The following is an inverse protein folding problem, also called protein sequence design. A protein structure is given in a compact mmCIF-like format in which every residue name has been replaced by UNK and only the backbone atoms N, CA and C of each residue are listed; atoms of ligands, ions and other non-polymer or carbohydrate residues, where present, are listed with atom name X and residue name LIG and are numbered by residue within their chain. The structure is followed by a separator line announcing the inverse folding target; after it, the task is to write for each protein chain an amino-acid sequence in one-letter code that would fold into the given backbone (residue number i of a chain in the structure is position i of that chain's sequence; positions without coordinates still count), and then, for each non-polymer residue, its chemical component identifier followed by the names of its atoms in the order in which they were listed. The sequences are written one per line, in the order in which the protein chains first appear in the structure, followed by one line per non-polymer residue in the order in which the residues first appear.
data_IF_813589491651
#
_entry.id   IF_813589491651
#
_cell.length_a   1.000
_cell.length_b   1.000
_cell.length_c   1.000
_cell.angle_alpha   90.00
_cell.angle_beta   90.00
_cell.angle_gamma   90.00
#
_symmetry.space_group_name_H-M   'P 1'
#
loop_
_entity.id
_entity.type
_entity.pdbx_description
1 polymer ?
#
# COMPACT_ATOMS: atom_id res chain seq x y z
N UNK A 1 4.78 -14.70 16.97
CA UNK A 1 3.93 -13.61 16.43
C UNK A 1 4.59 -13.00 15.48
N UNK A 2 3.86 -12.71 14.57
CA UNK A 2 4.53 -11.70 13.09
C UNK A 2 3.04 -10.40 13.34
N UNK A 3 3.93 -9.42 13.32
CA UNK A 3 2.87 -8.50 12.41
C UNK A 3 3.13 -8.03 11.61
N UNK A 4 2.63 -7.83 10.29
CA UNK A 4 3.38 -7.98 8.73
C UNK A 4 2.04 -6.93 8.56
N UNK A 5 3.22 -5.31 7.81
CA UNK A 5 2.50 -3.98 7.57
C UNK A 5 3.01 -4.33 5.74
N UNK A 6 1.72 -3.74 5.01
CA UNK A 6 1.89 -3.83 3.46
C UNK A 6 1.04 -3.51 3.23
N UNK A 7 1.23 -3.16 1.90
CA UNK A 7 0.70 -2.30 0.68
C UNK A 7 0.57 -0.96 1.38
N UNK A 8 -0.49 -0.25 2.59
CA UNK A 8 -0.33 0.97 3.26
C UNK A 8 0.03 2.23 1.98
N UNK A 9 -1.30 2.20 1.20
CA UNK A 9 -1.40 3.33 0.52
C UNK A 9 -1.65 4.60 1.28
N UNK A 10 -1.36 5.25 0.67
CA UNK A 10 -2.26 7.01 0.82
C UNK A 10 -3.26 6.99 0.13
N UNK A 11 -4.64 7.52 1.35
CA UNK A 11 -5.33 8.22 1.02
C UNK A 11 -5.66 9.17 0.42
N UNK A 12 -6.75 9.25 -0.80
CA UNK A 12 -6.51 10.04 -1.88
C UNK A 12 -5.91 9.81 -2.73
N UNK A 13 -4.99 9.38 -2.96
CA UNK A 13 -3.72 8.68 -4.37
C UNK A 13 -4.14 7.16 -4.76
N UNK A 14 -3.60 7.53 -6.19
CA UNK A 14 -3.83 6.35 -6.93
C UNK A 14 -3.54 5.26 -6.04
N UNK A 15 -4.43 3.42 -6.04
CA UNK A 15 -3.44 2.43 -5.95
C UNK A 15 -2.66 2.07 -7.60
N UNK A 16 -1.22 2.99 -7.31
CA UNK A 16 -0.44 2.66 -8.68
C UNK A 16 0.03 1.29 -8.57
N UNK A 17 0.59 0.80 -9.47
CA UNK A 17 1.16 -0.90 -9.57
C UNK A 17 2.61 -0.54 -8.19
N UNK A 18 3.16 0.20 -7.97
CA UNK A 18 3.96 1.06 -7.13
C UNK A 18 3.98 0.35 -5.65
N UNK A 19 2.24 -0.11 -5.35
CA UNK A 19 1.60 -0.56 -4.08
C UNK A 19 1.18 -2.07 -4.06
N UNK A 20 1.27 -2.35 -5.46
CA UNK A 20 1.05 -3.86 -5.77
C UNK A 20 2.20 -4.94 -5.30
N UNK A 21 3.55 -4.25 -5.51
CA UNK A 21 4.27 -4.72 -5.04
C UNK A 21 4.50 -5.15 -3.63
N UNK A 22 4.63 -4.16 -2.88
CA UNK A 22 4.05 -4.32 -1.03
C UNK A 22 3.23 -5.52 -1.11
N UNK A 23 2.04 -5.15 -2.00
CA UNK A 23 0.44 -5.91 -1.43
C UNK A 23 0.74 -7.47 -1.64
N UNK A 24 1.50 -8.11 -2.79
CA UNK A 24 1.67 -9.33 -3.20
C UNK A 24 2.81 -9.76 -2.53
N UNK A 25 4.11 -8.90 -2.28
CA UNK A 25 5.10 -9.26 -1.19
C UNK A 25 4.65 -9.58 -0.14
N UNK A 26 3.88 -8.93 0.32
CA UNK A 26 3.36 -8.87 2.28
C UNK A 26 2.48 -9.74 2.28
N UNK A 27 1.57 -9.77 1.27
CA UNK A 27 0.18 -11.27 1.27
C UNK A 27 1.19 -12.61 1.05
N UNK A 28 2.23 -12.76 0.06
CA UNK A 28 2.88 -14.25 0.22
C UNK A 28 4.12 -14.31 1.83
N UNK A 29 4.52 -13.39 2.02
CA UNK A 29 5.38 -13.49 3.39
C UNK A 29 4.39 -13.98 4.35
N UNK A 30 3.14 -13.12 4.48
CA UNK A 30 1.78 -13.50 5.02
C UNK A 30 1.55 -15.17 5.19
N UNK A 31 1.41 -15.52 4.29
CA UNK A 31 0.85 -16.94 3.66
C UNK A 31 2.30 -18.07 4.29
N UNK A 32 3.42 -17.60 3.67
CA UNK A 32 4.67 -18.42 3.64
C UNK A 32 4.73 -18.64 5.74
N UNK A 33 4.71 -17.09 6.14
CA UNK A 33 4.59 -17.11 7.78
C UNK A 33 3.49 -18.09 8.48
N UNK A 34 2.26 -17.78 8.24
CA UNK A 34 1.30 -18.72 8.23
C UNK A 34 1.82 -20.14 8.09
N UNK A 35 2.03 -20.69 6.63
CA UNK A 35 2.00 -22.17 6.63
C UNK A 35 3.23 -22.72 7.52
N UNK A 36 4.37 -21.73 7.76
CA UNK A 36 5.11 -21.97 8.93
C UNK A 36 4.75 -22.59 10.07
N UNK A 37 3.49 -22.08 10.57
CA UNK A 37 2.61 -22.28 12.20
C UNK A 37 2.97 -20.99 12.35
N UNK A 38 3.31 -19.94 12.25
CA UNK A 38 3.77 -18.82 13.04
C UNK A 38 1.70 -17.93 12.73
N UNK A 39 1.84 -17.69 13.96
CA UNK A 39 0.79 -16.29 14.35
C UNK A 39 0.84 -15.35 13.35
N UNK A 40 0.38 -14.65 12.56
CA UNK A 40 0.57 -13.73 11.53
C UNK A 40 -0.81 -12.96 11.74
N UNK A 41 -0.62 -11.40 12.08
CA UNK A 41 -1.26 -10.19 11.62
C UNK A 41 -1.04 -9.27 10.59
N UNK A 42 -1.98 -9.54 9.78
CA UNK A 42 -1.81 -8.76 8.06
C UNK A 42 -2.25 -7.50 8.84
N UNK A 43 -1.97 -6.31 8.70
CA UNK A 43 -1.46 -4.77 8.80
C UNK A 43 -1.96 -3.86 8.07
N UNK A 44 -2.71 -3.19 7.20
CA UNK A 44 -2.64 -2.12 6.47
C UNK A 44 -2.38 -0.81 7.20
N UNK A 45 -1.52 -0.08 6.77
CA UNK A 45 -1.21 1.09 7.71
C UNK A 45 -1.34 2.32 6.65
N UNK A 46 -2.68 3.07 6.65
CA UNK A 46 -3.02 3.52 5.62
C UNK A 46 -2.49 5.15 5.84
N UNK A 47 -1.87 5.98 5.00
CA UNK A 47 -1.17 7.09 4.98
C UNK A 47 -2.75 8.50 4.74
N UNK A 48 -3.14 8.47 5.93
CA UNK A 48 -4.19 9.26 5.81
C UNK A 48 -3.90 10.50 6.49
N UNK A 49 -2.71 11.05 6.75
CA UNK A 49 -2.35 12.09 8.00
C UNK A 49 -1.29 13.10 7.15
N UNK A 50 -1.40 14.41 6.51
CA UNK A 50 -0.23 15.03 5.87
C UNK A 50 -0.88 16.25 5.04
N UNK A 51 0.30 17.28 4.32
CA UNK A 51 -0.17 18.27 3.61
C UNK A 51 -1.12 18.05 2.46
N UNK A 52 -1.02 16.31 2.00
CA UNK A 52 -2.23 15.81 0.84
C UNK A 52 -3.23 16.10 1.28
N UNK A 53 -3.83 15.70 2.21
CA UNK A 53 -5.32 15.87 3.15
C UNK A 53 -5.54 17.70 2.85
N UNK A 54 -4.66 18.53 3.47
CA UNK A 54 -5.29 20.13 2.98
C UNK A 54 -5.61 20.30 2.02
N UNK A 55 -4.28 19.80 0.78
CA UNK A 55 -4.00 20.15 -1.03
C UNK A 55 -5.99 19.48 -1.18
N UNK A 56 -6.15 18.53 -0.72
CA UNK A 56 -7.32 17.75 -1.21
C UNK A 56 -8.58 18.56 -0.75
N UNK A 57 -8.48 18.84 0.55
CA UNK A 57 -9.84 19.64 1.10
C UNK A 57 -9.94 20.87 0.71
N UNK A 58 -8.89 21.70 0.49
CA UNK A 58 -8.57 22.92 -0.21
C UNK A 58 -9.70 23.25 -1.82
N UNK A 59 -8.66 22.41 -2.28
CA UNK A 59 -8.91 21.61 -3.91
C UNK A 59 -10.27 21.50 -4.18
N UNK A 60 -10.91 20.63 -3.31
CA UNK A 60 -12.23 20.27 -3.50
C UNK A 60 -13.52 21.27 -3.74
N UNK A 61 -13.51 21.97 -2.75
CA UNK A 61 -14.16 23.17 -3.11
C UNK A 61 -13.98 23.81 -4.97
N UNK A 62 -12.97 23.85 -5.76
CA UNK A 62 -13.07 24.48 -6.36
C UNK A 62 -13.27 23.44 -7.99
N UNK A 63 -12.39 22.20 -7.60
CA UNK A 63 -11.83 21.09 -9.12
C UNK A 63 -13.29 19.60 -8.50
N UNK A 64 -13.57 20.07 -7.37
CA UNK A 64 -14.92 18.59 -6.95
C UNK A 64 -15.98 18.61 -7.62
N UNK A 65 -16.21 17.78 -7.58
CA UNK A 65 -18.05 17.09 -8.38
C UNK A 65 -18.41 16.15 -7.96
N UNK A 66 -19.72 16.40 -7.14
CA UNK A 66 -20.36 15.02 -6.47
C UNK A 66 -20.43 14.23 -7.53
N UNK A 67 -21.11 14.76 -8.36
CA UNK A 67 -21.50 12.98 -9.62
C UNK A 67 -20.12 12.00 -10.02
N UNK A 68 -19.30 13.17 -10.40
CA UNK A 68 -18.48 12.14 -11.15
C UNK A 68 -17.21 11.53 -9.73
N UNK A 69 -17.43 12.24 -8.46
CA UNK A 69 -16.81 11.46 -7.12
C UNK A 69 -17.92 9.82 -7.05
N UNK A 70 -19.70 10.22 -7.51
CA UNK A 70 -20.00 8.82 -7.48
C UNK A 70 -19.84 7.35 -7.91
N UNK A 71 -19.20 8.51 -9.22
CA UNK A 71 -19.11 7.67 -10.64
C UNK A 71 -17.75 6.46 -10.17
N UNK A 72 -16.96 7.32 -10.06
CA UNK A 72 -15.18 6.79 -9.56
C UNK A 72 -14.51 7.91 -8.56
N UNK A 73 -14.38 7.36 -7.22
CA UNK A 73 -14.50 8.24 -6.05
C UNK A 73 -12.80 8.48 -6.25
N UNK A 74 -12.12 7.08 -6.81
CA UNK A 74 -11.12 6.89 -6.87
C UNK A 74 -10.38 8.08 -7.60
N UNK A 75 -10.46 7.87 -8.86
CA UNK A 75 -10.42 8.45 -10.06
C UNK A 75 -10.58 10.36 -9.86
N UNK A 76 -11.86 10.54 -9.09
CA UNK A 76 -11.79 11.88 -9.10
C UNK A 76 -11.30 12.12 -8.06
N UNK A 77 -11.01 11.58 -6.65
CA UNK A 77 -9.86 11.95 -5.78
C UNK A 77 -8.81 12.53 -6.35
N UNK A 78 -8.10 11.79 -6.95
CA UNK A 78 -6.57 12.26 -7.79
C UNK A 78 -6.88 13.53 -8.43
N UNK A 79 -8.17 13.54 -9.62
CA UNK A 79 -7.84 14.52 -10.70
C UNK A 79 -8.00 16.01 -9.71
N UNK A 80 -9.05 15.79 -8.48
CA UNK A 80 -8.87 16.94 -7.73
C UNK A 80 -7.48 16.60 -6.85
N UNK A 81 -6.91 16.26 -6.73
CA UNK A 81 -5.73 15.62 -5.88
C UNK A 81 -4.38 17.06 -6.84
N UNK A 82 -4.31 16.42 -7.78
CA UNK A 82 -3.33 16.52 -8.79
C UNK A 82 -3.72 18.34 -9.81
N UNK A 83 -4.93 18.56 -9.97
CA UNK A 83 -5.26 20.19 -9.89
C UNK A 83 -5.16 20.90 -8.51
N UNK A 84 -5.23 20.37 -7.29
CA UNK A 84 -4.82 21.28 -6.20
C UNK A 84 -3.29 21.51 -6.22
N UNK A 85 -2.42 20.87 -6.21
CA UNK A 85 -1.48 20.56 -5.94
C UNK A 85 -0.36 21.54 -7.32
N UNK A 86 -0.95 21.22 -8.42
CA UNK A 86 -0.83 21.70 -9.70
C UNK A 86 -0.81 23.73 -9.21
N UNK A 87 -2.06 23.68 -8.50
CA UNK A 87 -2.57 24.86 -8.04
C UNK A 87 -1.99 25.67 -6.88
N UNK A 88 -1.36 25.00 -6.18
CA UNK A 88 -0.31 25.12 -5.11
C UNK A 88 1.19 25.59 -5.04
N UNK A 89 1.63 24.72 -6.55
CA UNK A 89 3.12 25.15 -7.25
C UNK A 89 2.91 26.89 -7.39
N UNK A 90 2.03 26.66 -7.77
CA UNK A 90 1.57 28.61 -9.11
C UNK A 90 0.84 29.08 -8.10
N UNK A 91 0.49 29.32 -7.11
CA UNK A 91 -0.25 30.22 -6.17
C UNK A 91 0.24 30.01 -4.73
N UNK A 92 0.82 31.07 -4.21
CA UNK A 92 0.70 31.14 -2.28
C UNK A 92 0.02 31.32 -1.82
N UNK A 93 -1.23 31.95 -2.43
CA UNK A 93 -2.64 32.22 -1.30
C UNK A 93 -2.84 31.00 -1.44
N UNK A 94 -3.19 29.79 -2.35
CA UNK A 94 -3.59 28.58 -2.43
C UNK A 94 -2.66 27.55 -1.73
N UNK A 95 -1.26 27.53 -1.72
CA UNK A 95 -0.53 26.97 -1.29
C UNK A 95 -0.64 26.97 0.77
N UNK A 96 -1.51 28.31 0.73
CA UNK A 96 -1.13 28.47 2.46
C UNK A 96 -2.75 28.06 2.97
N UNK A 97 -3.34 28.43 1.91
CA UNK A 97 -5.33 27.52 2.17
C UNK A 97 -4.85 26.46 2.36
N UNK A 98 -4.28 26.27 1.26
CA UNK A 98 -4.09 24.07 1.80
C UNK A 98 -3.29 23.81 2.92
N UNK A 99 -2.17 24.83 3.62
CA UNK A 99 -1.78 23.93 4.71
C UNK A 99 -2.87 24.66 5.81
N UNK A 100 -3.57 25.81 5.63
CA UNK A 100 -4.48 25.78 6.55
C UNK A 100 -5.46 24.84 6.74
N UNK A 101 -6.26 24.27 5.57
CA UNK A 101 -7.26 23.45 5.83
C UNK A 101 -6.76 21.91 6.32
N UNK A 102 -5.39 21.97 6.20
CA UNK A 102 -4.37 20.91 6.75
C UNK A 102 -4.87 21.00 8.68
N UNK A 103 -4.55 22.55 9.01
CA UNK A 103 -4.43 22.67 10.18
C UNK A 103 -5.90 22.71 11.01
N UNK A 104 -6.70 23.24 10.10
CA UNK A 104 -8.10 22.51 10.24
C UNK A 104 -8.42 21.21 10.63
N UNK A 105 -8.06 20.72 9.61
CA UNK A 105 -8.31 19.05 9.79
C UNK A 105 -7.37 18.61 11.28
N UNK A 106 -6.41 19.48 11.33
CA UNK A 106 -5.58 18.31 12.84
C UNK A 106 -6.27 18.94 13.80
N UNK A 107 -6.78 20.39 13.89
CA UNK A 107 -7.91 20.71 15.19
C UNK A 107 -9.41 20.09 15.09
N UNK A 108 -9.87 19.00 14.17
CA UNK A 108 -10.90 18.32 14.57
C UNK A 108 -11.73 19.26 14.23
N UNK A 109 -11.93 20.40 13.50
CA UNK A 109 -13.18 21.12 13.18
C UNK A 109 -14.17 20.54 12.42
N UNK A 110 -15.11 19.84 12.57
CA UNK A 110 -16.48 18.95 12.29
C UNK A 110 -16.55 18.82 10.68
N UNK A 111 -16.88 20.11 10.21
CA UNK A 111 -17.32 19.82 8.89
C UNK A 111 -16.15 19.43 8.03
N UNK A 112 -14.69 20.01 7.76
CA UNK A 112 -13.22 19.76 7.62
C UNK A 112 -12.87 18.41 7.49
N UNK A 113 -13.60 17.58 8.96
CA UNK A 113 -13.11 16.33 9.58
C UNK A 113 -14.27 15.29 9.12
N UNK A 114 -15.65 15.68 8.99
CA UNK A 114 -16.57 14.48 8.21
C UNK A 114 -16.29 14.17 6.75
N UNK A 115 -15.79 15.83 5.84
CA UNK A 115 -15.66 15.71 4.33
C UNK A 115 -14.29 14.61 4.19
N UNK A 116 -13.18 14.97 5.23
CA UNK A 116 -12.01 14.11 5.22
C UNK A 116 -12.61 12.33 5.55
N UNK A 117 -13.15 12.20 6.88
CA UNK A 117 -13.78 10.36 6.94
C UNK A 117 -14.33 10.35 5.30
N UNK A 118 -15.36 10.78 4.75
CA UNK A 118 -16.38 10.78 3.96
C UNK A 118 -15.37 10.10 2.66
N UNK A 119 -14.04 10.52 2.41
CA UNK A 119 -13.13 10.48 1.48
C UNK A 119 -12.80 9.68 1.74
N UNK A 120 -12.12 9.16 3.33
CA UNK A 120 -11.27 7.76 3.81
C UNK A 120 -11.74 7.06 3.26
N UNK A 121 -12.88 6.88 3.61
CA UNK A 121 -14.04 5.82 3.43
C UNK A 121 -14.02 4.79 1.99
N UNK A 122 -14.84 6.39 1.21
CA UNK A 122 -14.87 6.36 -0.22
C UNK A 122 -13.15 5.12 -0.74
N UNK A 123 -12.51 5.72 -0.29
CA UNK A 123 -11.36 5.40 -0.50
C UNK A 123 -10.96 3.67 -0.30
N UNK A 124 -11.03 3.43 0.74
CA UNK A 124 -11.08 2.21 1.41
C UNK A 124 -12.15 1.47 0.76
N UNK A 125 -13.66 1.68 0.40
CA UNK A 125 -14.23 0.71 -0.36
C UNK A 125 -13.58 0.43 -1.48
N UNK A 126 -12.62 1.44 -2.40
CA UNK A 126 -12.13 0.92 -3.54
C UNK A 126 -10.77 0.09 -3.14
N UNK A 127 -9.94 0.13 -2.39
CA UNK A 127 -9.08 -0.37 -2.15
C UNK A 127 -9.16 -2.20 -1.85
N UNK A 128 -10.34 -2.21 -1.22
CA UNK A 128 -11.25 -2.92 -0.68
C UNK A 128 -11.78 -4.36 -1.75
N UNK A 129 -12.33 -3.65 -2.96
CA UNK A 129 -12.48 -4.51 -4.10
C UNK A 129 -11.26 -5.46 -4.90
N UNK A 130 -10.05 -4.06 -4.93
CA UNK A 130 -8.52 -4.52 -5.47
C UNK A 130 -8.08 -5.96 -4.67
N UNK A 131 -7.98 -5.75 -3.49
CA UNK A 131 -7.31 -6.70 -2.30
C UNK A 131 -8.25 -7.98 -2.52
N UNK A 132 -9.82 -7.75 -2.50
CA UNK A 132 -10.94 -9.37 -2.73
C UNK A 132 -10.25 -10.19 -3.90
N UNK A 133 -9.98 -8.87 -5.10
CA UNK A 133 -9.71 -9.71 -6.29
C UNK A 133 -8.59 -10.58 -5.92
N UNK A 134 -7.36 -9.73 -5.56
CA UNK A 134 -6.03 -10.39 -5.49
C UNK A 134 -6.00 -11.28 -4.43
N UNK A 135 -7.61 -11.71 -3.75
CA UNK A 135 -7.65 -12.80 -2.80
C UNK A 135 -6.47 -12.22 -1.41
N UNK A 136 -6.50 -10.47 -0.78
CA UNK A 136 -6.07 -10.51 0.23
C UNK A 136 -7.13 -9.70 0.99
N UNK A 137 -6.57 -10.09 2.18
CA UNK A 137 -6.84 -9.28 3.50
C UNK A 137 -6.33 -9.30 4.66
N UNK A 138 -6.92 -8.40 5.30
CA UNK A 138 -6.23 -7.86 6.54
C UNK A 138 -7.08 -7.69 7.45
N UNK A 139 -6.45 -8.07 9.07
CA UNK A 139 -6.85 -8.44 10.18
C UNK A 139 -6.82 -7.30 10.75
N UNK A 140 -6.13 -6.44 10.47
CA UNK A 140 -5.56 -4.59 11.02
C UNK A 140 -6.24 -3.65 9.88
N UNK A 141 -6.95 -2.48 10.02
CA UNK A 141 -6.73 -1.54 9.51
C UNK A 141 -6.51 -0.47 10.55
N UNK A 142 -5.39 0.23 9.79
CA UNK A 142 -4.29 1.06 10.97
C UNK A 142 -4.14 2.66 9.80
N UNK A 143 -3.92 3.33 10.86
CA UNK A 143 -4.02 4.80 10.08
C UNK A 143 -3.13 6.03 10.53
N UNK A 144 -2.02 6.59 10.14
CA UNK A 144 -1.09 7.75 10.49
C UNK A 144 -1.80 8.32 11.38
N UNK A 145 -3.39 8.68 11.25
CA UNK A 145 -4.66 9.83 12.25
C UNK A 145 -4.15 9.64 13.30
N UNK A 146 -4.29 8.39 13.24
CA UNK A 146 -4.62 7.50 15.07
C UNK A 146 -3.66 7.82 15.81
N UNK A 147 -2.37 7.96 15.50
CA UNK A 147 -0.79 8.57 15.80
C UNK A 147 -0.71 9.87 16.20
N UNK A 148 -1.37 10.24 15.52
CA UNK A 148 -0.99 12.32 15.44
C UNK A 148 -0.72 12.23 16.85
N UNK A 149 -2.09 12.47 17.86
CA UNK A 149 -1.55 13.05 19.24
C UNK A 149 -0.77 12.10 20.00
N UNK A 150 -0.45 10.91 19.83
CA UNK A 150 0.32 10.06 20.74
C UNK A 150 1.96 10.84 20.36
N UNK A 151 2.12 10.98 19.36
CA UNK A 151 3.56 11.54 18.61
C UNK A 151 3.90 12.97 19.13
N UNK A 152 2.99 13.64 19.51
CA UNK A 152 3.06 14.93 20.15
C UNK A 152 3.65 14.36 21.94
N UNK A 153 2.46 13.88 22.56
CA UNK A 153 2.91 13.20 23.89
C UNK A 153 4.23 12.54 23.94
N UNK A 154 4.45 12.03 23.40
CA UNK A 154 6.04 11.42 23.16
C UNK A 154 6.65 12.70 22.72
N UNK A 155 7.06 13.70 22.17
CA UNK A 155 7.71 14.63 22.14
C UNK A 155 7.85 15.07 23.49
N UNK A 156 6.52 15.14 23.69
CA UNK A 156 6.59 16.08 25.76
C UNK A 156 7.62 15.18 26.54
N UNK A 157 7.00 13.75 26.65
CA UNK A 157 7.85 12.92 27.38
C UNK A 157 9.42 13.10 26.92
N UNK A 158 10.08 12.81 25.92
CA UNK A 158 11.21 13.22 25.79
C UNK A 158 11.84 14.71 25.89
N UNK A 159 11.52 15.68 25.75
CA UNK A 159 11.51 16.70 26.81
C UNK A 159 11.49 16.77 27.84
N UNK A 160 10.64 16.08 28.75
CA UNK A 160 10.67 16.03 30.39
C UNK A 160 11.74 15.34 30.51
N UNK A 161 12.18 14.45 29.72
CA UNK A 161 13.22 13.44 30.10
C UNK A 161 14.58 13.56 29.87
N UNK A 162 14.63 15.08 29.09
CA UNK A 162 15.91 15.86 28.60
C UNK A 162 16.56 14.89 27.14
N UNK A 163 16.22 14.29 26.58
CA UNK A 163 16.18 13.40 25.74
C UNK A 163 15.77 14.20 23.82
N UNK A 164 14.89 14.95 24.06
CA UNK A 164 14.38 15.81 23.13
C UNK A 164 15.45 17.22 22.76
N UNK A 165 16.32 17.54 21.79
CA UNK A 165 17.22 18.68 21.41
C UNK A 165 17.02 19.26 20.39
N UNK A 166 17.38 20.56 20.29
CA UNK A 166 16.89 21.65 19.24
C UNK A 166 18.05 21.46 18.78
N UNK A 167 18.11 21.39 16.83
CA UNK A 167 19.11 22.13 16.37
C UNK A 167 19.24 23.48 16.18
N UNK A 168 20.50 24.09 15.58
CA UNK A 168 20.53 25.20 15.11
C UNK A 168 19.44 25.60 14.15
N UNK A 169 19.13 25.08 13.39
CA UNK A 169 17.65 25.60 12.72
C UNK A 169 16.27 25.18 13.62
N UNK A 170 16.54 24.83 14.79
CA UNK A 170 15.16 24.44 15.49
C UNK A 170 14.76 23.11 15.41
N UNK A 171 14.78 22.60 14.57
CA UNK A 171 14.33 21.01 14.16
C UNK A 171 14.25 20.44 15.31
N UNK A 172 13.72 19.63 15.92
CA UNK A 172 13.69 19.34 17.23
C UNK A 172 14.04 17.56 16.56
N UNK A 173 14.63 17.11 18.01
CA UNK A 173 14.77 15.22 17.45
C UNK A 173 15.52 14.87 18.50
N UNK A 174 16.52 14.05 18.87
CA UNK A 174 16.89 13.03 19.69
C UNK A 174 18.94 12.60 18.93
N UNK A 175 19.60 12.28 20.31
CA UNK A 175 20.66 11.92 19.61
C UNK A 175 20.78 10.37 19.42
N UNK A 176 21.39 9.87 18.33
CA UNK A 176 20.57 8.23 18.97
C UNK A 176 22.05 7.92 17.45
N UNK A 177 23.19 7.17 17.63
CA UNK A 177 24.77 7.83 17.25
C UNK A 177 25.00 9.16 16.42
N UNK A 178 23.55 9.60 15.27
CA UNK A 178 23.48 10.49 15.16
C UNK A 178 21.80 11.03 15.32
N UNK A 179 22.12 12.86 14.87
CA UNK A 179 20.90 13.25 14.98
C UNK A 179 19.78 12.84 14.27
N UNK A 180 19.13 12.73 14.63
CA UNK A 180 17.25 11.80 14.45
C UNK A 180 16.52 13.15 14.27
N UNK A 181 15.93 13.53 13.27
CA UNK A 181 14.94 14.41 13.40
C UNK A 181 13.15 14.13 13.73
N UNK A 182 12.75 14.15 14.94
CA UNK A 182 11.25 13.87 15.17
C UNK A 182 10.43 15.09 15.31
N UNK A 183 10.62 16.10 14.85
CA UNK A 183 9.78 17.50 14.86
C UNK A 183 10.44 18.77 14.20
N UNK A 184 9.48 19.07 13.19
CA UNK A 184 9.74 20.86 13.25
C UNK A 184 9.99 21.14 14.10
N UNK A 185 10.26 22.74 13.61
CA UNK A 185 10.84 24.14 14.34
C UNK A 185 9.44 24.16 15.21
N UNK A 186 8.43 24.53 14.14
CA UNK A 186 6.68 24.14 14.56
C UNK A 186 6.30 23.61 15.92
N UNK A 187 7.11 22.77 15.97
CA UNK A 187 6.42 21.41 17.34
C UNK A 187 5.65 20.63 16.65
N UNK A 188 5.11 20.99 15.44
CA UNK A 188 4.37 19.31 14.65
C UNK A 188 5.34 18.20 14.36
N UNK A 189 4.74 17.12 14.74
CA UNK A 189 5.49 15.70 14.56
C UNK A 189 5.73 15.12 12.64
N UNK A 190 7.09 14.72 13.14
CA UNK A 190 7.48 13.64 11.24
C UNK A 190 6.84 12.68 11.36
N UNK A 191 6.61 12.03 10.20
CA UNK A 191 5.80 10.96 9.86
C UNK A 191 6.51 9.69 10.58
N UNK A 192 8.12 9.61 10.90
CA UNK A 192 8.83 9.12 11.75
C UNK A 192 8.12 8.98 13.03
N UNK A 193 8.15 10.06 13.54
CA UNK A 193 7.64 10.11 15.00
C UNK A 193 6.21 9.33 15.23
N UNK A 194 5.49 9.22 14.02
CA UNK A 194 4.37 8.56 14.28
C UNK A 194 4.59 7.19 14.12
N UNK A 195 5.39 6.92 13.05
CA UNK A 195 5.89 5.58 12.83
C UNK A 195 6.51 4.70 14.24
N UNK A 196 6.95 5.75 15.47
CA UNK A 196 7.69 5.24 16.64
C UNK A 196 6.44 4.63 16.99
N UNK A 197 5.72 5.97 17.54
CA UNK A 197 4.35 5.29 18.36
C UNK A 197 3.67 4.05 18.02
N UNK A 198 3.83 4.47 16.56
CA UNK A 198 2.80 2.81 16.02
C UNK A 198 3.78 1.63 16.35
N UNK A 199 5.06 1.91 16.10
CA UNK A 199 5.63 0.74 16.32
C UNK A 199 5.41 0.03 18.07
N UNK A 200 5.56 1.11 18.73
CA UNK A 200 5.25 1.27 20.69
C UNK A 200 3.65 0.47 20.77
N UNK A 201 2.71 1.00 20.61
CA UNK A 201 1.25 0.80 20.37
C UNK A 201 1.18 -0.70 19.94
N UNK A 202 1.62 -1.19 18.62
CA UNK A 202 1.48 -2.27 17.62
C UNK A 202 1.98 -3.66 18.79
N UNK A 203 3.21 -3.07 19.20
CA UNK A 203 3.78 -4.36 20.35
C UNK A 203 2.99 -4.21 21.41
N UNK A 204 2.60 -3.24 22.11
CA UNK A 204 1.68 -3.79 23.28
C UNK A 204 0.47 -4.03 22.89
N UNK A 205 -0.31 -3.94 22.04
CA UNK A 205 -1.91 -4.70 21.21
C UNK A 205 -0.98 -5.88 20.35
N UNK A 206 -0.69 -6.37 19.89
CA UNK A 206 0.06 -7.74 19.81
C UNK A 206 0.70 -8.42 20.30
N UNK A 207 1.59 -7.75 20.91
CA UNK A 207 2.90 -8.67 21.64
C UNK A 207 4.13 -9.61 20.68
N UNK A 208 4.18 -8.80 19.18
CA UNK A 208 4.87 -9.64 18.27
C UNK A 208 6.16 -9.89 19.07
N UNK A 209 6.51 -10.79 18.00
CA UNK A 209 8.09 -11.50 18.42
C UNK A 209 8.51 -10.37 16.97
N UNK A 210 7.86 -10.70 16.17
CA UNK A 210 9.08 -9.90 14.58
C UNK A 210 7.65 -8.79 14.33
N UNK A 211 7.80 -7.68 14.10
CA UNK A 211 7.40 -6.75 12.78
C UNK A 211 7.82 -6.24 11.81
N UNK A 212 7.32 -7.04 10.73
CA UNK A 212 8.18 -6.94 9.41
C UNK A 212 7.49 -5.53 8.62
N UNK A 213 7.74 -4.70 8.45
CA UNK A 213 7.39 -3.76 7.16
C UNK A 213 7.75 -4.06 5.56
N UNK A 214 6.43 -4.00 4.67
CA UNK A 214 7.20 -4.50 3.72
C UNK A 214 6.88 -2.88 2.74
N UNK A 215 8.32 -2.58 2.68
CA UNK A 215 8.41 -0.92 1.91
C UNK A 215 9.57 -0.98 0.73
N UNK A 216 9.10 0.18 -0.07
CA UNK A 216 10.11 0.56 -1.30
C UNK A 216 11.78 0.31 -0.39
N UNK A 217 12.76 0.18 -1.07
CA UNK A 217 14.27 0.12 -0.52
C UNK A 217 14.28 1.68 -0.59
N UNK A 218 13.83 2.90 -0.90
CA UNK A 218 14.21 4.06 -1.08
C UNK A 218 13.93 4.28 0.44
N UNK A 219 13.01 3.67 1.61
CA UNK A 219 12.95 3.94 2.71
C UNK A 219 13.93 3.15 3.63
N UNK A 220 14.88 2.86 3.17
CA UNK A 220 15.38 2.14 4.35
C UNK A 220 16.35 3.10 5.37
N UNK A 221 16.44 3.78 5.08
CA UNK A 221 17.18 5.50 5.98
C UNK A 221 16.19 5.39 6.85
N UNK A 222 14.89 5.48 6.49
CA UNK A 222 13.70 6.27 7.43
C UNK A 222 13.77 4.49 8.79
N UNK A 223 13.69 3.40 8.15
CA UNK A 223 13.56 2.19 9.03
C UNK A 223 14.42 2.00 9.37
N UNK A 224 15.79 2.50 9.01
CA UNK A 224 17.44 2.42 9.98
C UNK A 224 16.91 3.62 11.13
N UNK A 225 16.67 4.65 10.83
CA UNK A 225 16.45 5.60 11.75
C UNK A 225 15.17 5.11 13.39
N UNK A 226 14.15 4.93 12.27
CA UNK A 226 12.71 4.19 13.03
C UNK A 226 13.83 3.06 14.22
N UNK A 227 14.41 2.03 14.32
CA UNK A 227 14.90 1.25 15.19
C UNK A 227 16.00 2.06 15.81
N UNK A 228 17.00 2.85 15.25
CA UNK A 228 17.93 3.99 16.46
C UNK A 228 16.79 4.42 17.22
N UNK A 229 15.64 5.14 16.84
CA UNK A 229 14.86 5.77 18.13
C UNK A 229 14.79 4.91 18.90
N UNK A 230 13.47 3.69 18.24
CA UNK A 230 13.48 2.67 19.08
C UNK A 230 14.31 2.28 20.35
N UNK A 231 15.78 2.11 19.75
CA UNK A 231 16.44 1.96 20.70
C UNK A 231 17.02 2.97 22.19
N UNK A 232 17.41 3.82 21.45
CA UNK A 232 17.13 5.24 22.38
C UNK A 232 15.91 5.28 23.78
N UNK A 233 14.46 4.52 23.09
CA UNK A 233 13.69 5.10 23.86
C UNK A 233 13.64 3.56 24.84
N UNK A 234 15.49 2.83 24.73
CA UNK A 234 15.55 1.83 25.86
C UNK A 234 14.35 0.56 25.20
N UNK A 235 14.25 0.63 24.23
CA UNK A 235 13.07 -0.79 23.87
C UNK A 235 14.02 -2.01 23.70
N UNK A 236 13.88 -3.28 24.64
CA UNK A 236 14.92 -4.33 24.17
C UNK A 236 14.45 -4.71 22.48
N UNK A 237 13.22 -4.42 21.99
CA UNK A 237 12.59 -5.48 21.05
C UNK A 237 12.79 -4.48 19.70
N UNK A 238 13.97 -3.62 19.71
CA UNK A 238 14.26 -2.90 18.25
C UNK A 238 14.26 -3.40 16.93
N UNK A 239 15.33 -4.66 17.48
CA UNK A 239 15.75 -5.09 16.81
C UNK A 239 15.27 -6.04 15.91
N UNK A 240 13.89 -6.42 16.27
CA UNK A 240 12.98 -7.03 16.13
C UNK A 240 11.62 -6.57 15.39
N UNK A 241 12.07 -5.00 15.32
CA UNK A 241 11.43 -4.22 13.93
C UNK A 241 12.02 -4.26 12.77
N UNK A 242 11.53 -5.17 11.07
CA UNK A 242 12.62 -5.43 10.21
C UNK A 242 11.79 -4.50 9.08
N UNK A 243 13.11 -4.07 8.35
CA UNK A 243 12.47 -3.63 7.18
C UNK A 243 12.69 -4.84 6.17
N UNK A 244 11.33 -5.11 4.85
CA UNK A 244 11.49 -5.87 4.31
C UNK A 244 11.66 -5.16 3.02
N UNK A 245 12.35 -4.61 2.38
CA UNK A 245 13.27 -4.07 1.13
C UNK A 245 12.34 -4.66 -0.46
N UNK A 246 11.82 -3.77 -1.39
CA UNK A 246 11.71 -4.61 -2.28
C UNK A 246 12.12 -3.12 -3.58
N UNK A 247 12.27 -3.78 -4.84
CA UNK A 247 12.48 -2.96 -6.14
C UNK A 247 11.39 -2.50 -6.42
N UNK A 248 11.14 -1.25 -7.48
CA UNK A 248 10.46 -0.86 -8.28
C UNK A 248 10.08 -1.58 -9.51
N UNK A 249 8.44 -1.83 -9.94
CA UNK A 249 8.21 -2.49 -11.12
C UNK A 249 8.29 -1.13 -12.44
N UNK A 250 8.95 -1.19 -13.34
CA UNK A 250 8.97 -0.81 -14.71
C UNK A 250 8.47 -1.33 -15.58
N UNK A 251 8.33 -0.03 -16.96
CA UNK A 251 7.98 -0.80 -18.13
C UNK A 251 6.25 -1.02 -17.75
N UNK A 252 5.34 -0.58 -17.05
CA UNK A 252 4.16 -0.44 -17.33
C UNK A 252 3.40 0.80 -17.85
N UNK A 253 3.25 0.81 -19.31
CA UNK A 253 2.27 1.99 -19.64
C UNK A 253 1.16 1.71 -19.72
N UNK A 254 0.14 2.74 -19.86
CA UNK A 254 -1.30 2.62 -20.82
C UNK A 254 -1.23 2.60 -21.66
N UNK A 255 -2.01 1.87 -22.71
CA UNK A 255 -2.24 2.40 -23.85
C UNK A 255 -2.16 3.88 -24.28
N UNK A 256 -2.35 4.77 -23.46
CA UNK A 256 -2.11 5.59 -23.53
C UNK A 256 -0.73 6.26 -23.39
N UNK A 257 0.15 5.66 -22.92
CA UNK A 257 2.14 5.76 -22.51
C UNK A 257 2.17 6.27 -21.57
N UNK A 258 1.50 6.12 -20.40
CA UNK A 258 1.46 6.60 -19.22
C UNK A 258 2.28 6.03 -18.54
N UNK A 259 3.86 6.10 -18.44
CA UNK A 259 4.74 5.32 -17.98
C UNK A 259 4.89 4.89 -15.94
N UNK A 260 4.40 6.63 -15.49
CA UNK A 260 4.05 6.37 -14.54
C UNK A 260 2.54 6.67 -13.80
N UNK A 261 2.17 5.61 -13.02
CA UNK A 261 0.42 6.11 -12.46
C UNK A 261 -0.40 5.32 -13.23
N UNK A 262 -0.07 4.26 -13.73
CA UNK A 262 -1.22 3.19 -14.23
C UNK A 262 -1.48 2.60 -13.08
N UNK A 263 -2.95 2.94 -13.02
CA UNK A 263 -3.75 2.20 -11.47
C UNK A 263 -3.68 0.87 -11.75
N UNK A 264 -3.28 0.05 -10.20
CA UNK A 264 -3.84 -1.33 -10.19
C UNK A 264 -5.24 -1.82 -11.09
N UNK A 265 -6.31 -1.29 -11.06
CA UNK A 265 -7.26 -2.01 -11.61
C UNK A 265 -7.37 -2.06 -13.07
N UNK A 266 -6.80 -0.81 -14.06
CA UNK A 266 -6.65 -0.59 -15.03
C UNK A 266 -5.68 -2.14 -15.09
N UNK A 267 -4.29 -2.24 -14.52
CA UNK A 267 -3.34 -2.98 -14.71
C UNK A 267 -4.56 -4.69 -14.92
N UNK A 268 -5.20 -4.98 -14.12
CA UNK A 268 -5.39 -5.96 -13.57
C UNK A 268 -6.50 -6.79 -14.94
N UNK A 269 -7.75 -5.50 -15.26
CA UNK A 269 -8.69 -5.38 -16.14
C UNK A 269 -7.92 -5.63 -17.70
N UNK A 270 -6.60 -4.88 -17.60
CA UNK A 270 -6.00 -5.36 -18.83
C UNK A 270 -5.32 -6.81 -18.81
N UNK A 271 -5.04 -6.88 -17.96
CA UNK A 271 -4.33 -8.38 -17.75
C UNK A 271 -5.67 -9.58 -17.92
N UNK A 272 -6.47 -9.21 -17.50
CA UNK A 272 -8.04 -10.23 -17.41
C UNK A 272 -8.54 -10.40 -19.21
N UNK A 273 -8.18 -9.42 -19.53
CA UNK A 273 -8.70 -8.72 -20.74
C UNK A 273 -7.94 -9.56 -22.14
N UNK A 274 -6.39 -9.55 -21.58
CA UNK A 274 -5.47 -10.06 -22.34
C UNK A 274 -5.61 -12.13 -22.43
N UNK A 275 -5.80 -12.37 -21.35
CA UNK A 275 -6.05 -13.62 -20.59
C UNK A 275 -7.08 -13.87 -21.73
N UNK A 276 -8.42 -13.71 -21.69
CA UNK A 276 -9.58 -13.79 -22.53
C UNK A 276 -9.20 -13.68 -23.64
N UNK A 277 -8.60 -12.52 -24.68
CA UNK A 277 -8.28 -13.12 -26.08
C UNK A 277 -7.07 -14.06 -26.23
N UNK A 278 -6.53 -14.87 -25.32
CA UNK A 278 -5.39 -15.52 -25.59
C UNK A 278 -6.26 -16.83 -25.46
N UNK A 279 -7.40 -17.11 -24.33
CA UNK A 279 -8.25 -18.72 -24.55
C UNK A 279 -9.05 -18.72 -25.33
N UNK A 280 -9.32 -17.14 -26.22
CA UNK A 280 -10.72 -17.67 -27.12
C UNK A 280 -9.79 -17.89 -28.89
N UNK A 281 -8.44 -17.75 -28.40
CA UNK A 281 -7.71 -18.07 -29.72
C UNK A 281 -6.98 -19.31 -29.56
N UNK A 282 -7.19 -20.13 -28.59
CA UNK A 282 -6.29 -21.61 -27.61
C UNK A 282 -7.33 -22.13 -28.28
N UNK A 283 -6.52 -23.28 -29.04
CA UNK A 283 -7.73 -24.65 -29.68
C UNK A 283 -7.85 -25.75 -28.23
N UNK A 284 -7.06 -25.27 -27.13
CA UNK A 284 -7.04 -26.09 -25.97
C UNK A 284 -7.95 -25.50 -24.69
N UNK A 285 -8.28 -24.53 -24.79
CA UNK A 285 -9.38 -23.76 -24.59
C UNK A 285 -11.10 -25.24 -23.94
N UNK A 286 -10.87 -25.20 -22.86
CA UNK A 286 -12.16 -26.50 -22.85
C UNK A 286 -13.75 -25.85 -22.01
N UNK A 287 -13.25 -24.63 -21.15
CA UNK A 287 -14.36 -23.90 -20.26
C UNK A 287 -15.31 -22.82 -21.93
N UNK A 288 -16.67 -23.83 -21.86
CA UNK A 288 -17.99 -23.00 -22.22
C UNK A 288 -18.45 -22.31 -21.39
N UNK A 289 -19.24 -21.17 -22.20
CA UNK A 289 -20.20 -20.50 -21.44
C UNK A 289 -19.56 -19.31 -20.93
N UNK A 290 -19.88 -17.75 -21.24
CA UNK A 290 -19.26 -16.67 -20.83
C UNK A 290 -18.97 -16.59 -19.01
N UNK A 291 -20.08 -17.19 -18.33
CA UNK A 291 -19.24 -16.71 -16.49
C UNK A 291 -18.49 -17.60 -16.40
N UNK A 292 -18.12 -19.11 -16.71
CA UNK A 292 -16.60 -19.35 -16.57
C UNK A 292 -15.66 -19.24 -17.37
N UNK A 293 -15.57 -18.40 -18.76
CA UNK A 293 -14.99 -18.01 -19.51
C UNK A 293 -14.22 -16.47 -19.01
N UNK A 294 -15.49 -15.86 -18.13
CA UNK A 294 -14.89 -14.61 -17.21
C UNK A 294 -14.33 -15.24 -16.09
N UNK A 295 -14.49 -15.98 -15.58
CA UNK A 295 -13.72 -16.54 -14.38
C UNK A 295 -12.37 -16.98 -14.74
N UNK A 296 -12.49 -18.15 -15.51
CA UNK A 296 -10.64 -18.19 -15.86
C UNK A 296 -9.57 -17.64 -16.44
N UNK A 297 -10.67 -16.12 -17.16
CA UNK A 297 -9.74 -15.20 -17.34
C UNK A 297 -9.27 -14.19 -16.48
N UNK A 298 -10.31 -13.90 -15.36
CA UNK A 298 -9.90 -13.58 -14.05
C UNK A 298 -8.68 -14.43 -13.55
N UNK A 299 -8.86 -15.53 -13.26
CA UNK A 299 -7.91 -16.63 -12.41
C UNK A 299 -6.49 -16.57 -13.51
N UNK A 300 -6.35 -16.37 -14.98
CA UNK A 300 -5.16 -16.59 -15.71
C UNK A 300 -4.23 -15.04 -15.55
N UNK A 301 -5.18 -14.02 -15.59
CA UNK A 301 -4.98 -12.90 -15.45
C UNK A 301 -3.53 -12.32 -14.54
N UNK A 302 -4.85 -12.64 -13.14
CA UNK A 302 -4.33 -12.27 -12.24
C UNK A 302 -3.09 -13.42 -11.47
N UNK A 303 -2.74 -14.09 -11.94
CA UNK A 303 -1.99 -15.38 -12.28
C UNK A 303 -0.27 -14.44 -12.54
N UNK A 304 -0.75 -14.20 -13.75
CA UNK A 304 -0.03 -13.73 -14.56
C UNK A 304 0.94 -12.38 -14.03
N UNK A 305 -0.08 -11.71 -13.59
CA UNK A 305 0.27 -10.00 -12.56
C UNK A 305 1.34 -10.27 -11.15
N UNK A 306 0.86 -11.50 -10.63
CA UNK A 306 1.26 -12.10 -9.24
C UNK A 306 2.65 -12.58 -9.52
N UNK A 307 2.65 -13.66 -10.40
CA UNK A 307 4.16 -14.83 -10.88
C UNK A 307 5.07 -13.52 -11.04
N UNK A 308 4.23 -12.62 -11.99
CA UNK A 308 5.37 -11.40 -12.08
C UNK A 308 6.32 -10.93 -11.44
N UNK A 309 5.60 -10.28 -10.48
CA UNK A 309 6.01 -9.50 -9.05
C UNK A 309 6.68 -10.38 -8.75
N UNK A 310 6.14 -11.44 -8.03
CA UNK A 310 7.16 -12.27 -7.45
C UNK A 310 8.38 -12.95 -8.03
N UNK A 311 8.44 -12.64 -9.19
CA UNK A 311 9.65 -13.48 -10.36
C UNK A 311 10.98 -12.52 -9.77
N UNK A 312 12.06 -12.94 -8.97
CA UNK A 312 13.50 -12.60 -8.86
C UNK A 312 13.47 -12.18 -8.11
N UNK A 313 14.37 -12.13 -7.53
CA UNK A 313 15.03 -10.95 -5.85
C UNK A 313 14.25 -9.41 -5.68
N UNK A 314 13.54 -9.90 -4.77
CA UNK A 314 12.40 -9.23 -4.38
C UNK A 314 13.54 -7.68 -4.19
N UNK A 315 14.73 -7.55 -4.01
CA UNK A 315 15.33 -6.15 -3.71
C UNK A 315 15.65 -5.31 -4.93
N UNK A 316 15.43 -6.42 -6.04
CA UNK A 316 15.33 -5.77 -7.44
C UNK A 316 14.12 -5.20 -8.10
N UNK A 317 14.40 -4.12 -9.15
CA UNK A 317 13.50 -3.57 -10.09
C UNK A 317 13.29 -4.76 -10.67
N UNK A 318 11.82 -5.13 -11.48
CA UNK A 318 11.20 -6.06 -12.21
C UNK A 318 10.81 -4.82 -13.25
N UNK A 319 11.21 -5.14 -14.43
CA UNK A 319 10.19 -4.72 -15.55
C UNK A 319 9.41 -5.36 -15.77
N UNK A 320 8.08 -5.07 -15.89
CA UNK A 320 6.84 -5.51 -16.51
C UNK A 320 6.39 -5.63 -18.03
N UNK A 321 6.51 -6.99 -18.52
CA UNK A 321 6.47 -7.17 -20.26
C UNK A 321 4.91 -7.96 -19.87
N UNK A 322 4.52 -7.88 -20.80
CA UNK A 322 2.98 -8.29 -21.21
C UNK A 322 3.37 -9.66 -21.81
N UNK A 323 3.99 -10.04 -22.70
CA UNK A 323 4.51 -11.08 -23.78
C UNK A 323 4.63 -11.86 -22.84
N UNK A 324 5.66 -11.61 -22.26
CA UNK A 324 6.40 -12.30 -20.92
C UNK A 324 5.22 -12.95 -19.99
N UNK A 325 4.58 -11.70 -18.98
CA UNK A 325 3.78 -12.31 -18.40
C UNK A 325 2.48 -13.12 -18.53
N UNK A 326 1.86 -12.95 -19.77
CA UNK A 326 0.99 -14.09 -20.78
C UNK A 326 1.51 -15.25 -21.46
N UNK A 327 2.56 -15.30 -21.27
CA UNK A 327 3.44 -16.56 -22.07
C UNK A 327 3.24 -17.75 -21.37
N UNK A 328 2.50 -18.60 -22.37
CA UNK A 328 1.55 -19.83 -22.10
C UNK A 328 3.41 -20.80 -21.91
N UNK A 329 4.16 -20.82 -22.42
CA UNK A 329 5.56 -21.76 -22.16
C UNK A 329 6.80 -21.00 -21.45
N UNK A 330 7.19 -21.59 -20.58
CA UNK A 330 8.56 -21.20 -19.38
C UNK A 330 7.74 -20.45 -18.18
N UNK A 331 8.51 -19.92 -17.45
CA UNK A 331 7.98 -19.69 -15.80
C UNK A 331 7.25 -18.66 -15.39
N UNK A 332 5.66 -18.86 -16.15
CA UNK A 332 4.35 -17.47 -16.29
C UNK A 332 3.67 -18.31 -14.95
N UNK A 333 2.78 -17.15 -14.89
CA UNK A 333 1.46 -17.87 -14.03
C UNK A 333 0.90 -18.32 -14.98
N UNK A 334 1.00 -18.15 -16.78
CA UNK A 334 -0.22 -18.83 -17.10
C UNK A 334 0.20 -20.40 -17.30
N UNK A 335 1.85 -20.57 -17.52
CA UNK A 335 2.19 -21.64 -17.10
C UNK A 335 1.61 -22.80 -16.36
N UNK A 336 1.48 -22.30 -14.64
CA UNK A 336 1.82 -22.57 -13.38
C UNK A 336 -0.22 -23.28 -13.39
N UNK A 337 -0.96 -21.91 -13.83
CA UNK A 337 -2.22 -22.41 -14.31
C UNK A 337 -2.84 -23.71 -15.26
N UNK A 338 -1.84 -23.47 -16.06
CA UNK A 338 -2.48 -24.46 -17.34
C UNK A 338 -1.80 -25.95 -16.41
N UNK A 339 -0.30 -26.13 -16.08
CA UNK A 339 -0.30 -27.39 -15.61
C UNK A 339 -1.01 -27.56 -14.13
N UNK A 340 -1.57 -27.02 -13.67
CA UNK A 340 -2.55 -27.37 -12.38
C UNK A 340 -3.87 -27.66 -13.26
N UNK A 341 -4.56 -27.32 -13.95
CA UNK A 341 -5.54 -27.50 -14.99
C UNK A 341 -5.35 -29.24 -15.52
N UNK A 342 -3.93 -29.41 -16.32
CA UNK A 342 -3.75 -30.28 -17.15
C UNK A 342 -3.89 -31.45 -15.68
N UNK A 343 -3.29 -31.51 -14.35
CA UNK A 343 -3.41 -32.27 -13.36
C UNK A 343 -4.87 -33.07 -13.03
N UNK A 344 -5.28 -31.71 -12.53
CA UNK A 344 -6.77 -32.25 -12.32
C UNK A 344 -7.67 -32.46 -13.47
N UNK A 345 -7.04 -32.59 -14.50
CA UNK A 345 -8.33 -33.19 -16.16
C UNK A 345 -7.48 -34.61 -15.99
N UNK A 346 -6.40 -34.94 -15.85
CA UNK A 346 -6.32 -36.10 -15.72
C UNK A 346 -6.31 -37.56 -14.43
N UNK A 347 -6.21 -36.42 -13.37
CA UNK A 347 -6.67 -36.75 -12.03
C UNK A 347 -9.00 -37.17 -12.36
N UNK A 348 -9.18 -36.67 -12.94
CA UNK A 348 -10.92 -36.90 -13.76
C UNK A 348 -11.06 -37.80 -14.29
N UNK A 349 -9.99 -38.07 -15.33
CA UNK A 349 -9.85 -38.98 -16.38
C UNK A 349 -9.41 -40.33 -15.34
N UNK A 350 -8.60 -40.45 -14.67
CA UNK A 350 -8.32 -41.58 -13.85
C UNK A 350 -9.68 -42.52 -12.86
N UNK A 351 -10.88 -41.16 -13.06
CA UNK A 351 -11.77 -40.95 -11.48
C UNK A 351 -11.37 -41.30 -10.21
N UNK A 352 -10.80 -40.14 -10.12
CA UNK A 352 -10.11 -39.67 -8.89
C UNK A 352 -10.84 -38.42 -8.52
N UNK A 353 -11.47 -38.15 -7.04
CA UNK A 353 -11.83 -37.18 -6.84
C UNK A 353 -11.33 -35.96 -7.15
N UNK A 354 -11.52 -34.62 -7.72
CA UNK A 354 -10.21 -33.64 -8.16
C UNK A 354 -11.39 -32.82 -6.80
N UNK A 355 -10.44 -32.42 -5.85
CA UNK A 355 -10.84 -31.15 -4.48
C UNK A 355 -10.44 -30.16 -5.04
N UNK A 356 -11.47 -29.57 -5.75
CA UNK A 356 -11.38 -28.28 -6.26
C UNK A 356 -11.09 -27.24 -5.28
N UNK A 357 -10.48 -27.21 -4.05
CA UNK A 357 -10.43 -25.97 -2.93
C UNK A 357 -11.20 -25.12 -3.21
N UNK A 358 -12.70 -24.55 -3.60
CA UNK A 358 -13.32 -23.54 -3.28
C UNK A 358 -14.86 -24.45 -2.43
#
# INVERSE_FOLDING_TARGET
RYVVDFSSPNVAKPFHVGHLRSTVLGHSLCNLLSFAGHHVTRLNYLGDWGTQCGLLVAGFGKHGNSEELAKDPLKHLLSVYVAANTEAEKDPDFRAKALKCFADLEAGEPEVLERWQQWRQLSLDGYSQQYTRLGISFDVLDAESRHSRAALDLLEQLRKEGKLVSREDGVLGVECPEFVPLAKSSGASLYLTRDVVAALERKEVHNFDWAYYVVDRSQAEHFRRLALVLEQLGVKWASQVQHVPFGRIRGVSSRKGISEGMLLDDLLNEAVHRARLAMDQAPTTRVSGETAMGLAAEQLGLAAVVVNCLRGRRNRDVTFDWQQALHAAGDSGISLQYAHARLCSLEEKAGFPVDTGV
#
